data_IF_114644684882
#
_entry.id   IF_114644684882
#
_cell.length_a   1.000
_cell.length_b   1.000
_cell.length_c   1.000
_cell.angle_alpha   90.00
_cell.angle_beta   90.00
_cell.angle_gamma   90.00
#
_symmetry.space_group_name_H-M   'P 1'
#
loop_
_entity.id
_entity.type
_entity.pdbx_description
1 polymer ?
#
# COMPACT_ATOMS: atom_id res chain seq x y z
N UNK A 1 -26.02 -47.05 -13.13
CA UNK A 1 -24.74 -47.57 -14.03
C UNK A 1 -24.20 -46.09 -14.52
N UNK A 2 -23.02 -45.78 -13.80
CA UNK A 2 -21.68 -44.74 -14.22
C UNK A 2 -21.49 -44.60 -15.59
N UNK A 3 -21.69 -44.25 -16.96
CA UNK A 3 -21.18 -43.56 -17.70
C UNK A 3 -19.91 -43.29 -17.53
N UNK A 4 -18.73 -43.77 -17.58
CA UNK A 4 -17.50 -43.12 -17.11
C UNK A 4 -16.97 -42.62 -18.36
N UNK A 5 -17.05 -40.82 -18.28
CA UNK A 5 -16.12 -40.46 -19.19
C UNK A 5 -14.82 -40.82 -19.19
N UNK A 6 -14.77 -41.19 -20.90
CA UNK A 6 -13.96 -41.40 -21.30
C UNK A 6 -13.38 -39.74 -22.27
N UNK A 7 -12.28 -39.29 -21.39
CA UNK A 7 -11.49 -38.38 -21.75
C UNK A 7 -10.59 -38.71 -23.01
N UNK A 8 -10.95 -38.21 -24.15
CA UNK A 8 -10.45 -38.29 -25.00
C UNK A 8 -8.51 -38.35 -25.06
N UNK A 9 -7.80 -39.42 -25.75
CA UNK A 9 -6.61 -38.71 -25.56
C UNK A 9 -5.98 -37.72 -26.23
N UNK A 10 -5.48 -36.48 -25.99
CA UNK A 10 -5.49 -35.50 -26.93
C UNK A 10 -4.30 -35.43 -28.03
N UNK A 11 -4.93 -35.29 -29.31
CA UNK A 11 -4.00 -35.34 -30.26
C UNK A 11 -2.66 -34.73 -30.25
N UNK A 12 -1.59 -35.17 -30.76
CA UNK A 12 -0.43 -33.89 -30.42
C UNK A 12 -0.39 -32.65 -30.88
N UNK A 13 -1.18 -32.47 -31.67
CA UNK A 13 -1.09 -31.05 -32.03
C UNK A 13 -1.88 -30.11 -30.92
N UNK A 14 -2.52 -30.53 -30.03
CA UNK A 14 -3.37 -29.58 -29.06
C UNK A 14 -2.59 -29.42 -27.84
N UNK A 15 -1.45 -30.18 -27.48
CA UNK A 15 -0.41 -30.32 -26.77
C UNK A 15 0.39 -29.55 -26.67
N UNK A 16 0.91 -29.10 -28.22
CA UNK A 16 1.90 -28.44 -28.83
C UNK A 16 0.78 -26.73 -28.34
N UNK A 17 -0.33 -26.70 -29.05
CA UNK A 17 -0.97 -25.53 -28.80
C UNK A 17 -1.02 -24.76 -27.98
N UNK A 18 -1.56 -25.94 -26.71
CA UNK A 18 -1.46 -25.67 -25.43
C UNK A 18 -0.05 -25.44 -24.77
N UNK A 19 0.97 -25.84 -25.13
CA UNK A 19 2.17 -25.23 -24.63
C UNK A 19 2.78 -24.12 -24.87
N UNK A 20 2.52 -23.72 -26.35
CA UNK A 20 2.37 -22.44 -26.88
C UNK A 20 1.74 -21.28 -26.38
N UNK A 21 0.13 -21.73 -26.24
CA UNK A 21 -0.70 -21.06 -25.55
C UNK A 21 -0.32 -20.15 -23.98
N UNK A 22 0.23 -21.63 -23.28
CA UNK A 22 0.56 -21.10 -21.77
C UNK A 22 2.34 -20.53 -21.86
N UNK A 23 3.35 -20.60 -22.89
CA UNK A 23 4.16 -20.11 -23.34
C UNK A 23 3.91 -18.28 -23.56
N UNK A 24 3.01 -18.36 -24.30
CA UNK A 24 2.74 -16.67 -24.27
C UNK A 24 1.76 -16.32 -23.84
N UNK A 25 1.19 -16.73 -22.20
CA UNK A 25 0.38 -16.26 -21.24
C UNK A 25 1.60 -16.01 -20.22
N UNK A 26 2.56 -16.89 -20.04
CA UNK A 26 3.69 -16.85 -18.74
C UNK A 26 4.51 -15.28 -19.07
N UNK A 27 4.54 -14.94 -20.47
CA UNK A 27 5.65 -13.61 -21.09
C UNK A 27 4.77 -12.70 -21.19
N UNK A 28 3.44 -12.82 -20.94
CA UNK A 28 2.23 -11.71 -20.80
C UNK A 28 1.90 -11.41 -18.97
N UNK A 29 2.69 -12.78 -18.38
CA UNK A 29 2.12 -12.11 -16.71
C UNK A 29 0.63 -12.78 -16.30
N UNK A 30 -0.06 -13.34 -17.54
CA UNK A 30 -1.52 -14.03 -17.31
C UNK A 30 -1.57 -15.40 -16.73
N UNK A 31 -0.35 -15.58 -16.57
CA UNK A 31 -0.56 -16.92 -15.83
C UNK A 31 -1.54 -16.45 -14.32
N UNK A 32 -2.32 -16.91 -13.60
CA UNK A 32 -2.78 -16.93 -12.45
C UNK A 32 -1.72 -16.71 -11.13
N UNK A 33 -1.29 -15.15 -10.90
CA UNK A 33 -0.41 -14.74 -9.80
C UNK A 33 -1.01 -15.76 -8.57
N UNK A 34 0.10 -17.15 -8.07
CA UNK A 34 -0.78 -17.51 -7.59
C UNK A 34 -1.22 -17.36 -5.80
N UNK A 35 -1.73 -17.64 -5.18
CA UNK A 35 -2.58 -16.69 -3.96
C UNK A 35 -1.68 -16.01 -3.46
N UNK A 36 -0.31 -16.78 -3.02
CA UNK A 36 0.67 -16.27 -1.66
C UNK A 36 1.17 -14.94 -2.35
N UNK A 37 1.98 -15.20 -4.13
CA UNK A 37 2.30 -13.46 -4.77
C UNK A 37 1.11 -12.76 -4.92
N UNK A 38 -0.13 -12.41 -4.93
CA UNK A 38 -1.24 -11.77 -5.20
C UNK A 38 -1.03 -11.58 -3.52
N UNK A 39 -1.00 -11.90 -2.35
CA UNK A 39 -0.90 -12.09 -1.27
C UNK A 39 -0.14 -10.75 -0.20
N UNK A 40 1.17 -11.76 -1.21
CA UNK A 40 2.54 -10.64 -0.54
C UNK A 40 2.50 -9.78 -1.39
N UNK A 41 2.10 -9.19 -2.21
CA UNK A 41 1.85 -7.87 -2.90
C UNK A 41 0.92 -7.15 -2.73
N UNK A 42 -0.43 -7.46 -2.11
CA UNK A 42 -1.23 -6.86 -0.92
C UNK A 42 -0.45 -6.35 0.57
N UNK A 43 0.48 -7.47 0.57
CA UNK A 43 1.33 -6.46 2.05
C UNK A 43 1.99 -6.08 2.09
N UNK A 44 2.75 -6.14 0.74
CA UNK A 44 3.59 -5.12 0.38
C UNK A 44 3.11 -3.55 0.22
N UNK A 45 2.06 -3.53 -0.53
CA UNK A 45 1.24 -2.32 -0.50
C UNK A 45 0.82 -1.73 0.52
N UNK A 46 0.08 -2.38 1.65
CA UNK A 46 0.09 -2.30 3.18
C UNK A 46 0.85 -1.36 3.77
N UNK A 47 1.76 -2.57 3.93
CA UNK A 47 3.24 -1.80 4.73
C UNK A 47 3.63 -0.45 3.89
N UNK A 48 3.82 -0.31 2.46
CA UNK A 48 4.12 1.07 1.58
C UNK A 48 3.55 2.22 2.32
N UNK A 49 2.42 1.45 2.76
CA UNK A 49 0.77 2.82 2.58
C UNK A 49 1.19 2.72 4.27
N UNK A 50 1.59 1.93 5.10
CA UNK A 50 1.58 2.39 6.84
C UNK A 50 3.06 3.04 7.26
N UNK A 51 4.14 2.58 6.20
CA UNK A 51 5.06 3.51 6.11
C UNK A 51 5.29 5.02 6.09
N UNK A 52 4.69 5.18 4.45
CA UNK A 52 4.35 6.87 4.37
C UNK A 52 3.71 7.11 5.38
N UNK A 53 2.72 6.54 5.90
CA UNK A 53 1.33 7.35 6.61
C UNK A 53 2.61 7.81 8.24
N UNK A 54 3.10 6.79 8.40
CA UNK A 54 4.13 7.21 9.97
C UNK A 54 4.95 8.00 9.48
N UNK A 55 5.76 7.84 8.25
CA UNK A 55 6.74 9.49 8.03
C UNK A 55 6.23 10.87 7.83
N UNK A 56 4.82 10.66 7.33
CA UNK A 56 4.12 12.01 7.02
C UNK A 56 3.84 12.48 8.89
N UNK A 57 3.22 11.80 9.71
CA UNK A 57 3.11 12.11 11.32
C UNK A 57 4.19 12.32 11.72
N UNK A 58 5.33 11.85 11.78
CA UNK A 58 6.55 12.02 12.61
C UNK A 58 7.45 13.41 11.62
N UNK A 59 7.04 13.62 10.66
CA UNK A 59 7.52 14.72 10.16
C UNK A 59 6.81 15.97 10.25
N UNK A 60 5.28 15.69 10.02
CA UNK A 60 4.51 16.96 10.54
C UNK A 60 5.03 17.23 11.97
N UNK A 61 4.95 15.99 13.20
CA UNK A 61 5.52 16.80 14.66
C UNK A 61 6.34 17.30 14.39
N UNK A 62 7.69 16.94 14.14
CA UNK A 62 8.99 17.52 13.39
C UNK A 62 9.08 18.55 13.81
N UNK A 63 8.56 19.03 12.34
CA UNK A 63 8.26 20.44 11.81
C UNK A 63 7.70 21.54 12.82
N UNK A 64 6.30 21.19 12.77
CA UNK A 64 5.60 21.86 14.01
C UNK A 64 6.37 22.16 15.36
N UNK A 65 6.98 21.05 16.01
CA UNK A 65 8.12 21.05 17.31
C UNK A 65 8.88 22.36 16.95
N UNK A 66 9.74 21.82 15.97
CA UNK A 66 10.94 22.88 15.62
C UNK A 66 10.14 24.33 15.49
N UNK A 67 9.29 24.77 14.51
CA UNK A 67 8.86 26.07 14.28
C UNK A 67 8.38 26.26 15.79
N UNK A 68 7.48 25.76 16.47
CA UNK A 68 7.13 26.06 18.14
C UNK A 68 8.12 26.25 19.33
N UNK A 69 8.99 25.66 19.13
CA UNK A 69 10.76 25.89 19.89
C UNK A 69 11.19 27.18 19.43
N UNK A 70 11.23 27.33 18.09
CA UNK A 70 12.25 28.42 17.40
C UNK A 70 11.34 30.13 17.78
N UNK A 71 9.98 29.77 17.88
CA UNK A 71 9.02 31.00 18.23
C UNK A 71 9.25 31.33 20.01
N UNK A 72 8.95 30.41 20.26
CA UNK A 72 9.21 30.30 21.68
C UNK A 72 10.43 31.02 22.50
N UNK A 73 11.72 30.30 21.92
CA UNK A 73 13.30 31.42 21.95
C UNK A 73 13.14 32.36 21.67
N UNK A 74 12.33 32.58 20.37
CA UNK A 74 12.86 34.00 19.69
C UNK A 74 12.05 35.30 20.26
N UNK A 75 10.81 35.27 20.83
CA UNK A 75 9.75 35.70 21.72
C UNK A 75 9.80 35.68 23.21
N UNK A 76 10.55 35.08 23.90
CA UNK A 76 11.29 34.73 25.26
C UNK A 76 9.45 34.19 26.10
N UNK A 77 8.74 33.56 24.95
CA UNK A 77 7.47 33.02 25.56
C UNK A 77 7.54 32.11 26.59
N UNK A 78 6.77 31.46 27.62
CA UNK A 78 6.34 30.24 27.96
C UNK A 78 6.17 29.41 26.87
N UNK A 79 6.24 27.98 27.19
CA UNK A 79 6.46 26.80 25.90
C UNK A 79 4.78 26.80 25.48
N UNK A 80 4.60 28.07 25.02
CA UNK A 80 2.70 28.36 24.35
C UNK A 80 2.67 28.26 22.79
N UNK A 81 3.88 28.39 21.91
CA UNK A 81 4.05 28.51 21.08
C UNK A 81 4.31 26.90 20.59
N UNK A 82 4.89 26.23 21.28
CA UNK A 82 5.18 24.85 21.16
C UNK A 82 3.97 23.99 21.55
N UNK A 83 3.23 24.46 22.43
CA UNK A 83 2.03 23.57 22.34
C UNK A 83 1.15 23.66 21.34
N UNK A 84 0.78 25.15 21.26
CA UNK A 84 0.05 25.28 20.15
C UNK A 84 0.44 24.29 18.64
N UNK A 85 1.56 24.52 18.45
CA UNK A 85 1.83 24.11 17.05
C UNK A 85 1.97 22.49 17.14
N UNK A 86 2.67 22.13 18.17
CA UNK A 86 2.19 20.15 18.47
C UNK A 86 0.65 20.08 18.22
N UNK A 87 -0.18 20.88 18.56
CA UNK A 87 -1.50 20.30 18.69
C UNK A 87 -1.90 20.58 16.98
N UNK A 88 -1.54 21.42 16.49
CA UNK A 88 -1.66 22.04 14.82
C UNK A 88 -1.07 20.87 14.35
N UNK A 89 0.17 20.39 14.17
CA UNK A 89 1.22 19.26 13.47
C UNK A 89 0.23 17.92 13.55
N UNK A 90 0.03 17.76 15.00
CA UNK A 90 -0.58 16.59 15.50
C UNK A 90 -2.08 16.43 14.72
N UNK A 91 -2.89 17.18 14.64
CA UNK A 91 -3.97 17.27 14.01
C UNK A 91 -3.94 17.88 12.33
N UNK A 92 -3.34 18.06 11.69
CA UNK A 92 -2.73 18.15 10.47
C UNK A 92 -2.37 16.81 9.82
N UNK A 93 -1.28 16.31 10.95
CA UNK A 93 -0.82 14.66 10.34
C UNK A 93 -1.94 13.50 10.51
N UNK A 94 -2.77 13.94 11.52
CA UNK A 94 -3.96 12.58 11.38
C UNK A 94 -5.60 13.43 9.98
N UNK A 95 -5.14 14.35 10.14
CA UNK A 95 -6.26 14.70 8.61
C UNK A 95 -5.68 14.20 7.26
N UNK A 96 -4.55 14.61 7.47
CA UNK A 96 -3.62 13.44 5.98
C UNK A 96 -3.95 12.25 5.99
N UNK A 97 -3.65 11.33 7.02
CA UNK A 97 -4.03 9.86 7.41
C UNK A 97 -5.26 9.87 6.98
N UNK A 98 -6.52 10.79 7.33
CA UNK A 98 -7.74 10.53 6.87
C UNK A 98 -8.32 10.65 5.26
N UNK A 99 -7.55 11.61 4.75
CA UNK A 99 -7.71 11.63 3.34
C UNK A 99 -6.94 10.43 2.46
N UNK A 100 -6.29 9.97 3.17
CA UNK A 100 -5.42 8.52 2.40
C UNK A 100 -6.51 7.66 2.35
N UNK A 101 -7.02 7.66 3.84
CA UNK A 101 -7.77 6.11 4.30
C UNK A 101 -9.10 6.17 3.47
N UNK A 102 -9.75 7.28 3.79
CA UNK A 102 -11.02 7.75 3.11
C UNK A 102 -11.24 7.09 1.77
N UNK A 103 -12.62 6.14 1.39
CA UNK A 103 -12.98 5.77 0.08
C UNK A 103 -13.43 6.82 -0.31
N UNK A 104 -12.99 6.97 -1.66
CA UNK A 104 -13.72 7.97 -2.44
C UNK A 104 -15.21 7.37 -2.78
N UNK A 105 -16.24 8.13 -2.65
CA UNK A 105 -17.95 7.33 -3.02
C UNK A 105 -17.66 7.59 -4.73
#
# INVERSE_FOLDING_TARGET
>A
MSDKQVSPDPAPETASFEARLRAARTKQGLDPIPADGVQAGRDALAMGLGMRVGVELVAALVVALGIGWALDHWLETRPIFLAVFMLLGGASGILNVWRVVKPRP
#
